data_IF_546496027972
#
_entry.id   IF_546496027972
#
_cell.length_a   1.000
_cell.length_b   1.000
_cell.length_c   1.000
_cell.angle_alpha   90.00
_cell.angle_beta   90.00
_cell.angle_gamma   90.00
#
_symmetry.space_group_name_H-M   'P 1'
#
loop_
_entity.id
_entity.type
_entity.pdbx_description
1 polymer ?
#
# COMPACT_ATOMS: atom_id res chain seq x y z
N UNK A 1 4.50 7.55 -36.94
CA UNK A 1 4.13 6.99 -35.39
C UNK A 1 4.12 7.63 -34.21
N UNK A 2 2.81 7.66 -33.52
CA UNK A 2 2.55 8.55 -32.53
C UNK A 2 3.04 8.02 -31.61
N UNK A 3 3.72 9.23 -31.21
CA UNK A 3 4.42 9.01 -30.08
C UNK A 3 3.24 9.07 -29.02
N UNK A 4 2.47 7.72 -28.29
CA UNK A 4 2.48 7.84 -26.81
C UNK A 4 2.74 8.62 -25.89
N UNK A 5 2.15 9.53 -25.16
CA UNK A 5 2.93 9.93 -24.15
C UNK A 5 2.35 9.62 -22.56
N UNK A 6 3.03 8.60 -22.44
CA UNK A 6 2.56 7.46 -21.23
C UNK A 6 2.67 8.93 -19.80
N UNK A 7 1.91 9.39 -19.91
CA UNK A 7 1.52 10.26 -18.60
C UNK A 7 2.32 8.97 -17.05
N UNK A 8 3.90 9.63 -16.73
CA UNK A 8 4.16 9.19 -15.70
C UNK A 8 3.35 8.82 -14.46
N UNK A 9 2.84 7.57 -14.13
CA UNK A 9 2.06 7.00 -13.57
C UNK A 9 2.41 7.39 -12.13
N UNK A 10 2.10 8.50 -11.41
CA UNK A 10 2.32 8.50 -10.07
C UNK A 10 2.20 7.55 -9.34
N UNK A 11 3.75 7.08 -8.93
CA UNK A 11 3.65 5.88 -7.84
C UNK A 11 2.89 6.72 -6.59
N UNK A 12 1.87 5.94 -6.24
CA UNK A 12 0.78 5.89 -4.60
C UNK A 12 1.82 5.61 -3.92
N UNK A 13 2.66 6.70 -3.26
CA UNK A 13 3.87 6.97 -2.16
C UNK A 13 3.39 6.25 -0.79
N UNK A 14 1.72 5.86 -0.57
CA UNK A 14 1.11 5.60 0.80
C UNK A 14 1.25 3.56 0.04
N UNK A 15 1.33 2.75 -0.76
CA UNK A 15 1.33 2.12 -1.23
C UNK A 15 2.69 1.41 -1.30
N UNK A 16 3.77 2.16 -1.60
CA UNK A 16 5.26 2.11 -1.68
C UNK A 16 5.66 2.02 -0.16
N UNK A 17 4.86 2.66 1.07
CA UNK A 17 5.13 2.42 2.13
C UNK A 17 4.87 1.34 2.92
N UNK A 18 3.78 0.84 2.42
CA UNK A 18 3.04 -0.45 2.90
C UNK A 18 4.11 -1.64 2.85
N UNK A 19 4.04 -1.68 1.32
CA UNK A 19 4.80 -2.39 0.72
C UNK A 19 6.39 -2.81 1.04
N UNK A 20 7.13 -1.66 1.54
CA UNK A 20 8.02 -1.55 2.06
C UNK A 20 8.60 -2.32 3.37
N UNK A 21 7.26 -1.93 4.30
CA UNK A 21 6.93 -2.39 5.99
C UNK A 21 6.85 -3.93 5.63
N UNK A 22 5.68 -4.38 4.75
CA UNK A 22 5.47 -5.77 5.16
C UNK A 22 6.99 -6.26 4.45
N UNK A 23 7.26 -5.89 3.61
CA UNK A 23 8.81 -6.93 3.31
C UNK A 23 9.85 -6.99 4.15
N UNK A 24 10.31 -6.15 4.84
CA UNK A 24 10.78 -5.52 6.43
C UNK A 24 10.30 -6.93 7.23
N UNK A 25 8.88 -7.21 7.49
CA UNK A 25 8.39 -7.57 8.52
C UNK A 25 8.31 -9.16 8.02
N UNK A 26 7.99 -9.27 6.91
CA UNK A 26 7.67 -10.83 6.08
C UNK A 26 9.28 -11.31 5.81
N UNK A 27 9.99 -10.65 5.15
CA UNK A 27 11.53 -11.18 4.87
C UNK A 27 10.99 -11.53 3.52
N UNK A 28 9.94 -11.33 2.69
CA UNK A 28 9.91 -11.46 0.87
C UNK A 28 10.73 -10.28 0.38
N UNK A 29 10.59 -10.27 -0.93
CA UNK A 29 11.31 -9.09 -1.46
C UNK A 29 9.90 -8.28 -1.90
N UNK A 30 10.38 -6.80 -1.85
CA UNK A 30 9.31 -5.90 -2.26
C UNK A 30 8.36 -6.27 -3.68
N UNK A 31 9.18 -6.51 -4.22
CA UNK A 31 8.97 -7.00 -6.10
C UNK A 31 7.74 -8.49 -5.79
N UNK A 32 8.08 -8.92 -5.02
CA UNK A 32 7.09 -10.12 -4.26
C UNK A 32 5.48 -9.65 -3.39
N UNK A 33 5.66 -8.91 -2.55
CA UNK A 33 4.34 -8.28 -2.50
C UNK A 33 4.16 -7.53 -2.82
N UNK A 34 4.17 -7.04 -3.99
CA UNK A 34 3.52 -6.22 -4.88
C UNK A 34 2.83 -7.03 -6.07
N UNK A 35 3.67 -8.15 -6.11
CA UNK A 35 3.08 -9.66 -7.23
C UNK A 35 1.60 -9.53 -6.39
N UNK A 36 2.01 -9.91 -4.93
CA UNK A 36 0.82 -10.18 -3.78
C UNK A 36 -0.40 -9.60 -4.15
N UNK A 37 -0.05 -7.84 -3.75
CA UNK A 37 -0.99 -6.49 -3.82
C UNK A 37 -1.33 -6.90 -5.21
N UNK A 38 -1.46 -7.40 -6.16
CA UNK A 38 -1.86 -7.38 -7.43
C UNK A 38 -2.62 -8.84 -7.98
N UNK A 39 -2.86 -9.89 -7.51
CA UNK A 39 -3.61 -10.84 -7.59
C UNK A 39 -2.27 -11.95 -8.17
N UNK A 40 -1.04 -11.42 -8.81
CA UNK A 40 -0.24 -11.88 -9.54
C UNK A 40 0.33 -13.41 -8.82
N UNK A 41 0.24 -13.47 -7.34
CA UNK A 41 0.73 -14.13 -6.77
C UNK A 41 0.01 -14.52 -5.37
N UNK A 42 -0.55 -16.08 -4.43
CA UNK A 42 -1.05 -15.94 -3.74
C UNK A 42 -0.88 -16.19 -2.50
N UNK A 43 -0.50 -15.25 -1.47
CA UNK A 43 0.20 -15.48 -0.11
C UNK A 43 -0.67 -14.38 0.94
N UNK A 44 -1.63 -15.77 1.65
CA UNK A 44 -2.67 -14.97 2.48
C UNK A 44 -2.35 -13.89 3.74
N UNK A 45 -1.08 -14.45 4.32
CA UNK A 45 -0.37 -13.61 4.89
C UNK A 45 -0.06 -12.69 4.59
N UNK A 46 0.80 -12.45 3.70
CA UNK A 46 1.40 -10.76 2.83
C UNK A 46 -0.64 -9.80 2.61
N UNK A 47 -1.36 -10.86 2.31
CA UNK A 47 -1.89 -10.10 1.81
C UNK A 47 -3.07 -9.44 3.25
N UNK A 48 -3.55 -10.43 3.86
CA UNK A 48 -3.66 -9.92 5.57
C UNK A 48 -3.13 -9.15 6.20
N UNK A 49 -1.56 -9.21 6.57
CA UNK A 49 -1.11 -7.92 6.33
C UNK A 49 -1.11 -6.38 6.09
N UNK A 50 -1.27 -6.80 5.05
CA UNK A 50 -1.47 -5.71 3.91
C UNK A 50 -2.90 -4.40 4.50
N UNK A 51 -4.05 -5.55 4.16
CA UNK A 51 -5.27 -5.24 4.81
C UNK A 51 -5.18 -4.59 6.02
N UNK A 52 -4.83 -5.15 7.40
CA UNK A 52 -4.58 -4.89 8.82
C UNK A 52 -3.90 -3.22 8.51
N UNK A 53 -3.11 -3.14 8.06
CA UNK A 53 -2.25 -1.89 8.05
C UNK A 53 -3.01 -0.68 7.04
N UNK A 54 -3.81 -1.14 6.43
CA UNK A 54 -4.29 -0.20 5.68
C UNK A 54 -5.75 0.25 6.24
N UNK A 55 -6.64 -0.57 7.05
CA UNK A 55 -7.03 -0.71 8.03
C UNK A 55 -6.95 0.42 9.04
N UNK A 56 -5.23 -0.28 10.03
CA UNK A 56 -5.16 0.75 10.97
C UNK A 56 -4.77 2.00 10.42
N UNK A 57 -4.44 2.24 9.24
CA UNK A 57 -4.08 3.47 9.08
C UNK A 57 -5.52 4.55 8.62
N UNK A 58 -6.54 4.12 8.42
CA UNK A 58 -7.59 4.64 7.95
C UNK A 58 -8.38 5.24 9.05
N UNK A 59 -8.49 3.88 10.34
CA UNK A 59 -8.45 4.14 11.30
C UNK A 59 -7.91 5.56 12.29
N UNK A 60 -6.84 5.26 11.98
CA UNK A 60 -6.02 6.25 13.17
C UNK A 60 -6.39 7.59 12.42
N UNK A 61 -6.52 7.55 10.98
CA UNK A 61 -6.79 9.10 10.06
C UNK A 61 -8.17 9.57 10.77
N UNK A 62 -9.23 8.40 11.31
CA UNK A 62 -10.93 9.18 11.13
C UNK A 62 -10.56 9.52 12.80
N UNK A 63 -9.61 8.72 13.42
CA UNK A 63 -9.81 9.17 15.23
C UNK A 63 -9.20 10.74 15.32
N UNK A 64 -7.74 10.80 14.32
CA UNK A 64 -7.47 12.23 14.71
C UNK A 64 -8.11 13.49 13.54
N UNK A 65 -9.15 13.39 12.96
CA UNK A 65 -10.27 13.96 12.41
C UNK A 65 -11.22 14.29 14.24
N UNK A 66 -11.28 13.44 14.50
CA UNK A 66 -12.26 13.59 15.45
C UNK A 66 -11.53 14.33 16.70
N UNK A 67 -10.47 14.55 17.07
CA UNK A 67 -9.57 15.10 18.16
C UNK A 67 -8.86 16.43 17.44
N UNK A 68 -9.14 16.83 16.14
CA UNK A 68 -9.13 17.97 15.72
C UNK A 68 -10.21 19.21 14.74
N UNK A 69 -11.07 19.08 15.68
CA UNK A 69 -12.06 20.20 14.52
C UNK A 69 -11.30 20.96 13.83
N UNK A 70 -11.10 20.39 12.52
CA UNK A 70 -10.69 21.47 12.04
C UNK A 70 -12.27 22.49 11.46
N UNK A 71 -11.91 23.24 12.20
CA UNK A 71 -12.89 24.65 11.94
C UNK A 71 -12.91 25.47 10.47
#
# INVERSE_FOLDING_TARGET
>A
MQKTVSTPIKRDSEIATRVKKIAELTGFSRRYVYMVINSDRHNEDVMSLYMQLQEKENALLLEVKKLVPFN
#
